data_IF_010514130913
#
_entry.id   IF_010514130913
#
_cell.length_a   1.000
_cell.length_b   1.000
_cell.length_c   1.000
_cell.angle_alpha   90.00
_cell.angle_beta   90.00
_cell.angle_gamma   90.00
#
_symmetry.space_group_name_H-M   'P 1'
#
loop_
_entity.id
_entity.type
_entity.pdbx_description
1 polymer ?
#
# COMPACT_ATOMS: atom_id res chain seq x y z
N UNK A 1 17.37 17.74 -21.25
CA UNK A 1 17.45 16.12 -21.44
C UNK A 1 17.16 15.54 -20.09
N UNK A 2 16.17 14.68 -19.84
CA UNK A 2 15.74 13.92 -18.78
C UNK A 2 16.68 12.92 -17.91
N UNK A 3 17.99 13.36 -18.01
CA UNK A 3 18.86 12.69 -17.36
C UNK A 3 18.76 12.87 -15.75
N UNK A 4 19.26 12.02 -15.28
CA UNK A 4 19.29 12.50 -13.58
C UNK A 4 19.96 12.60 -13.14
N UNK A 5 20.44 14.25 -12.48
CA UNK A 5 21.41 14.91 -12.57
C UNK A 5 21.43 15.07 -10.59
N UNK A 6 20.43 14.84 -10.22
CA UNK A 6 20.25 14.75 -8.56
C UNK A 6 19.40 13.80 -7.92
N UNK A 7 19.64 13.16 -6.86
CA UNK A 7 18.64 12.20 -6.09
C UNK A 7 18.76 13.00 -4.32
N UNK A 8 17.52 13.86 -4.00
CA UNK A 8 17.57 14.29 -2.48
C UNK A 8 17.15 13.44 -1.56
N UNK A 9 17.02 12.85 -0.64
CA UNK A 9 16.21 12.34 0.45
C UNK A 9 16.16 13.08 1.60
N UNK A 10 14.69 12.98 1.72
CA UNK A 10 14.30 13.95 3.06
C UNK A 10 13.63 12.83 4.06
N UNK A 11 13.24 13.42 5.67
CA UNK A 11 12.25 12.10 6.55
C UNK A 11 11.36 13.54 6.48
N UNK A 12 10.08 13.00 7.19
CA UNK A 12 8.78 13.63 7.64
C UNK A 12 7.98 12.41 8.36
N UNK A 13 7.88 13.18 9.79
CA UNK A 13 7.33 12.44 10.75
C UNK A 13 5.28 12.46 10.16
N UNK A 14 4.97 11.53 10.68
CA UNK A 14 3.76 11.31 10.34
C UNK A 14 2.58 11.19 11.54
N UNK A 15 2.37 12.30 12.20
CA UNK A 15 1.66 11.49 13.53
C UNK A 15 0.23 11.03 12.66
N UNK A 16 -0.21 10.38 13.94
CA UNK A 16 -1.66 9.75 13.52
C UNK A 16 -2.45 10.55 14.52
N UNK A 17 -3.90 10.94 13.65
CA UNK A 17 -4.77 11.45 13.64
C UNK A 17 -5.71 10.94 14.95
N UNK A 18 -5.75 9.90 15.36
CA UNK A 18 -6.29 8.74 16.10
C UNK A 18 -5.55 8.46 17.06
N UNK A 19 -4.55 8.49 17.26
CA UNK A 19 -2.82 8.65 18.29
C UNK A 19 -2.76 7.64 18.29
N UNK A 20 -2.51 6.76 17.76
CA UNK A 20 -2.29 5.09 17.44
C UNK A 20 -2.89 4.07 16.91
N UNK A 21 -2.27 3.01 16.01
CA UNK A 21 -2.48 2.50 15.09
C UNK A 21 -1.83 1.16 15.55
N UNK A 22 -3.10 0.26 15.94
CA UNK A 22 -2.70 -1.37 16.98
C UNK A 22 -3.12 -2.09 16.09
N UNK A 23 -2.24 -3.21 15.73
CA UNK A 23 -2.63 -4.58 14.93
C UNK A 23 -2.11 -5.65 16.04
N UNK A 24 -1.52 -6.79 15.02
CA UNK A 24 -1.55 -7.92 15.77
C UNK A 24 -0.53 -7.93 16.79
N UNK A 25 -0.67 -9.19 18.01
CA UNK A 25 0.38 -9.41 18.70
C UNK A 25 1.03 -8.14 19.61
N UNK A 26 -0.36 -7.29 19.86
CA UNK A 26 0.12 -5.53 20.65
C UNK A 26 0.71 -4.67 19.98
N UNK A 27 0.96 -4.83 18.80
CA UNK A 27 2.21 -3.84 18.14
C UNK A 27 1.71 -2.45 17.87
N UNK A 28 2.20 -1.11 17.92
CA UNK A 28 1.69 -0.04 18.32
C UNK A 28 2.62 0.80 17.68
N UNK A 29 1.68 2.01 16.71
CA UNK A 29 2.36 2.91 16.46
C UNK A 29 1.78 4.29 16.42
N UNK A 30 2.43 5.88 17.07
CA UNK A 30 1.93 6.70 16.72
C UNK A 30 2.33 7.56 16.16
N UNK A 31 3.26 7.39 15.33
CA UNK A 31 4.33 8.48 14.24
C UNK A 31 4.79 7.70 13.23
N UNK A 32 4.54 7.62 12.14
CA UNK A 32 5.56 6.92 10.87
C UNK A 32 6.83 8.08 10.28
N UNK A 33 7.51 7.46 10.19
CA UNK A 33 8.73 7.74 9.38
C UNK A 33 8.73 7.55 8.47
N UNK A 34 8.32 8.74 7.21
CA UNK A 34 8.56 8.93 5.83
C UNK A 34 10.03 8.92 5.28
N UNK A 35 10.11 8.59 4.18
CA UNK A 35 11.15 9.07 3.02
C UNK A 35 10.57 9.49 2.21
N UNK A 36 10.76 10.76 2.12
CA UNK A 36 10.57 11.19 0.18
C UNK A 36 11.61 11.60 -0.43
N UNK A 37 11.88 11.08 -1.10
CA UNK A 37 12.74 11.22 -2.84
C UNK A 37 12.06 12.50 -3.78
N UNK A 38 13.21 13.03 -3.93
CA UNK A 38 13.61 14.25 -5.01
C UNK A 38 14.60 13.62 -5.85
N UNK A 39 13.83 13.08 -7.41
CA UNK A 39 14.29 13.50 -8.50
C UNK A 39 14.86 14.54 -9.34
N UNK A 40 15.80 15.54 -9.17
CA UNK A 40 16.09 16.72 -10.34
C UNK A 40 16.65 16.01 -11.52
N UNK A 41 16.55 16.24 -12.38
CA UNK A 41 16.83 16.25 -13.91
C UNK A 41 17.47 17.09 -14.46
N UNK A 42 18.63 16.75 -15.06
CA UNK A 42 19.19 18.14 -16.12
C UNK A 42 18.19 18.92 -16.68
N UNK A 43 17.01 19.10 -16.79
CA UNK A 43 16.35 19.97 -17.29
C UNK A 43 16.19 20.57 -16.17
N UNK A 44 16.04 20.70 -14.90
CA UNK A 44 15.76 21.06 -13.98
C UNK A 44 13.80 21.03 -13.34
N UNK A 45 13.45 19.44 -14.22
CA UNK A 45 12.48 18.84 -13.95
C UNK A 45 12.46 18.04 -12.16
N UNK A 46 11.57 17.98 -11.44
CA UNK A 46 11.56 17.31 -10.55
C UNK A 46 10.41 16.07 -10.08
N UNK A 47 10.59 14.94 -9.98
CA UNK A 47 9.49 14.31 -9.27
C UNK A 47 9.67 13.66 -7.97
N UNK A 48 8.90 13.63 -7.45
CA UNK A 48 8.64 12.99 -6.23
C UNK A 48 8.08 11.50 -6.11
N UNK A 49 9.07 10.72 -4.92
CA UNK A 49 8.42 9.69 -4.30
C UNK A 49 8.27 9.73 -2.85
N UNK A 50 7.61 8.75 -2.45
CA UNK A 50 7.75 8.24 -0.79
C UNK A 50 7.21 6.92 -0.79
N UNK A 51 8.49 6.34 0.14
CA UNK A 51 8.32 4.83 1.01
C UNK A 51 8.35 5.23 2.53
N UNK A 52 7.56 4.86 3.00
CA UNK A 52 6.90 4.57 4.06
C UNK A 52 6.60 3.10 5.05
N UNK A 53 7.65 2.54 5.55
CA UNK A 53 7.86 1.40 5.69
C UNK A 53 6.97 1.59 7.48
N UNK A 54 6.29 0.06 7.71
CA UNK A 54 5.54 0.01 8.92
C UNK A 54 6.38 -0.02 10.36
N UNK A 55 7.35 -0.32 9.67
CA UNK A 55 8.88 -0.83 11.09
C UNK A 55 9.56 -2.37 10.45
N UNK A 56 10.87 -2.60 11.38
CA UNK A 56 11.47 -3.78 10.72
C UNK A 56 10.58 -5.20 11.63
N UNK A 57 9.46 -4.57 12.22
CA UNK A 57 8.90 -6.09 12.75
C UNK A 57 7.54 -6.37 12.12
N UNK A 58 7.31 -5.51 10.97
CA UNK A 58 6.45 -5.91 9.95
C UNK A 58 6.95 -6.86 8.88
N UNK A 59 7.57 -6.03 7.96
CA UNK A 59 8.53 -6.65 6.92
C UNK A 59 9.64 -5.72 7.07
N UNK A 60 10.75 -7.11 6.32
CA UNK A 60 12.04 -6.77 6.29
C UNK A 60 12.40 -5.30 5.74
N UNK A 61 11.96 -4.30 6.27
CA UNK A 61 12.01 -3.22 5.63
C UNK A 61 11.96 -1.93 6.92
N UNK A 62 12.65 -1.06 7.34
CA UNK A 62 12.60 0.58 8.15
C UNK A 62 12.97 1.69 7.78
N UNK A 63 12.92 2.65 8.16
CA UNK A 63 13.12 3.96 7.04
C UNK A 63 14.82 4.41 7.08
N UNK A 64 15.37 4.15 8.03
CA UNK A 64 16.70 4.31 8.16
C UNK A 64 17.11 3.15 7.00
N UNK A 65 16.83 1.87 7.20
CA UNK A 65 17.03 1.23 6.05
C UNK A 65 17.18 1.86 4.46
N UNK A 66 15.83 2.18 4.60
CA UNK A 66 15.28 2.91 3.51
C UNK A 66 16.84 3.70 2.95
N UNK A 67 16.80 4.90 3.62
CA UNK A 67 17.48 5.76 3.46
C UNK A 67 19.02 5.51 3.42
N UNK A 68 19.56 4.79 3.86
CA UNK A 68 20.93 3.79 3.79
C UNK A 68 21.08 3.34 2.32
N UNK A 69 20.18 2.27 2.16
CA UNK A 69 20.16 1.98 0.48
C UNK A 69 19.82 2.47 -0.33
N UNK A 70 19.20 3.89 -0.47
CA UNK A 70 18.94 5.01 -1.53
C UNK A 70 20.65 5.89 -1.25
N UNK A 71 21.33 5.41 -0.50
CA UNK A 71 22.46 6.22 -0.51
C UNK A 71 23.73 5.34 -0.78
N UNK A 72 23.34 4.22 -1.14
CA UNK A 72 24.06 3.19 -1.99
C UNK A 72 23.70 2.71 -3.64
N UNK A 73 22.46 3.46 -3.29
CA UNK A 73 21.62 2.49 -4.77
C UNK A 73 21.85 3.86 -5.83
N UNK A 74 21.80 5.30 -4.89
CA UNK A 74 21.64 6.51 -6.14
C UNK A 74 22.88 6.94 -6.86
N UNK A 75 24.15 6.59 -6.51
CA UNK A 75 25.23 6.81 -7.44
C UNK A 75 25.24 6.03 -8.72
N UNK A 76 24.78 4.75 -8.49
CA UNK A 76 24.39 4.34 -9.73
C UNK A 76 23.33 4.93 -11.16
N UNK A 77 22.43 5.76 -10.56
CA UNK A 77 21.07 6.21 -11.16
C UNK A 77 21.58 7.32 -11.64
N UNK A 78 22.69 8.38 -11.02
CA UNK A 78 23.33 10.05 -11.98
C UNK A 78 23.41 9.42 -13.31
N UNK A 79 23.06 10.06 -14.34
CA UNK A 79 22.97 10.26 -15.92
C UNK A 79 22.03 9.07 -16.48
N UNK A 80 21.63 8.82 -15.79
CA UNK A 80 20.45 7.81 -16.24
C UNK A 80 19.38 8.47 -16.85
N UNK A 81 18.39 8.21 -18.14
CA UNK A 81 17.05 9.03 -18.14
C UNK A 81 16.35 8.24 -17.03
N UNK A 82 15.58 9.08 -16.82
CA UNK A 82 14.84 9.26 -15.38
C UNK A 82 13.21 8.48 -16.28
N UNK A 83 12.93 8.80 -17.61
CA UNK A 83 11.95 8.45 -18.21
C UNK A 83 11.85 6.96 -18.75
N UNK A 84 13.18 6.36 -18.77
CA UNK A 84 13.32 4.99 -19.15
C UNK A 84 13.19 4.17 -18.05
N UNK A 85 12.41 4.17 -17.66
CA UNK A 85 11.68 3.10 -16.16
C UNK A 85 12.32 2.17 -16.59
N UNK A 86 12.31 0.92 -17.32
CA UNK A 86 11.95 -0.44 -17.61
C UNK A 86 13.95 -0.77 -17.27
N UNK A 87 14.25 0.31 -18.07
CA UNK A 87 16.28 0.23 -17.64
C UNK A 87 16.51 0.85 -16.28
N UNK A 88 16.06 1.78 -15.91
CA UNK A 88 16.04 2.08 -14.40
C UNK A 88 15.76 0.71 -13.56
N UNK A 89 14.74 0.25 -13.50
CA UNK A 89 14.46 -0.77 -12.72
C UNK A 89 15.73 -2.00 -13.20
N UNK A 90 16.04 -2.24 -13.82
CA UNK A 90 17.30 -3.47 -14.31
C UNK A 90 18.35 -2.88 -13.77
N UNK A 91 18.76 -1.61 -13.58
CA UNK A 91 19.99 -0.95 -12.86
C UNK A 91 19.75 -0.95 -11.38
N UNK A 92 18.73 -0.78 -10.68
CA UNK A 92 18.29 -0.77 -9.58
C UNK A 92 18.27 -2.18 -9.06
N UNK A 93 17.89 -3.17 -9.37
CA UNK A 93 17.71 -4.48 -9.65
C UNK A 93 19.46 -5.20 -9.59
N UNK A 94 20.00 -4.90 -10.82
CA UNK A 94 21.52 -5.58 -10.51
C UNK A 94 22.29 -4.54 -9.47
N UNK A 95 22.45 -3.43 -9.24
CA UNK A 95 23.20 -2.15 -7.91
C UNK A 95 22.56 -3.19 -6.84
N UNK A 96 21.43 -3.42 -6.68
CA UNK A 96 21.37 -3.44 -5.22
C UNK A 96 19.98 -4.75 -5.23
N UNK A 97 20.54 -5.82 -4.46
CA UNK A 97 19.41 -7.40 -4.59
C UNK A 97 18.49 -7.42 -3.50
N UNK A 98 17.46 -7.51 -3.89
CA UNK A 98 16.20 -7.21 -2.57
C UNK A 98 16.05 -6.06 -2.25
N UNK A 99 15.50 -5.68 -1.30
CA UNK A 99 15.27 -3.69 -0.49
C UNK A 99 14.39 -3.52 -1.65
N UNK A 100 13.33 -3.85 -2.38
CA UNK A 100 12.21 -3.20 -2.85
C UNK A 100 11.58 -1.78 -2.27
N UNK A 101 11.70 -1.51 -0.66
CA UNK A 101 11.15 -0.39 -0.65
C UNK A 101 12.48 0.72 -1.06
N UNK A 102 13.87 -0.01 -0.69
CA UNK A 102 14.31 1.61 -1.39
C UNK A 102 14.55 1.69 -2.66
N UNK A 103 14.08 1.00 -3.59
CA UNK A 103 13.83 1.63 -5.20
C UNK A 103 12.36 1.91 -5.45
N UNK A 104 11.44 1.42 -4.63
CA UNK A 104 10.13 2.17 -4.76
C UNK A 104 9.56 3.78 -4.60
N UNK A 105 10.23 4.62 -4.14
CA UNK A 105 10.08 5.95 -3.70
C UNK A 105 11.02 6.39 -4.92
N UNK A 106 12.06 6.21 -5.45
CA UNK A 106 12.72 6.37 -6.79
C UNK A 106 12.12 5.86 -8.30
N UNK A 107 11.62 4.80 -8.20
CA UNK A 107 10.51 4.05 -9.04
C UNK A 107 9.56 5.43 -9.10
N UNK A 108 8.77 5.77 -8.13
CA UNK A 108 7.20 6.52 -8.12
C UNK A 108 8.32 8.31 -8.33
N UNK A 109 9.05 8.27 -7.86
CA UNK A 109 9.56 10.16 -8.63
C UNK A 109 9.73 9.85 -10.33
N UNK A 110 10.70 8.77 -10.36
CA UNK A 110 10.61 8.89 -11.94
C UNK A 110 9.51 8.49 -12.56
N UNK A 111 8.28 7.77 -12.36
CA UNK A 111 6.90 7.74 -12.72
C UNK A 111 6.40 9.39 -12.78
N UNK A 112 6.80 10.19 -11.83
CA UNK A 112 6.28 11.47 -11.92
C UNK A 112 6.75 12.51 -13.05
N UNK A 113 8.20 12.07 -13.07
CA UNK A 113 8.74 12.91 -13.95
C UNK A 113 8.06 12.53 -15.23
N UNK A 114 7.80 10.96 -15.85
CA UNK A 114 7.43 10.67 -16.67
C UNK A 114 6.11 11.05 -17.24
N UNK A 115 5.34 11.34 -16.22
CA UNK A 115 4.29 11.68 -16.52
C UNK A 115 3.74 13.55 -16.88
N UNK A 116 5.12 14.30 -16.10
CA UNK A 116 5.55 15.81 -16.24
C UNK A 116 6.06 15.88 -17.45
N UNK A 117 7.04 15.11 -18.08
CA UNK A 117 7.59 15.45 -19.78
C UNK A 117 6.34 15.20 -20.87
N UNK A 118 5.48 13.67 -20.18
CA UNK A 118 4.68 13.76 -21.15
C UNK A 118 3.35 14.52 -20.89
N UNK A 119 2.95 15.78 -20.09
CA UNK A 119 2.29 16.32 -20.05
C UNK A 119 1.00 15.28 -20.08
N UNK A 120 0.84 13.89 -19.21
CA UNK A 120 -0.31 13.41 -18.88
C UNK A 120 -0.08 12.93 -17.76
N UNK A 121 -1.73 12.74 -16.91
CA UNK A 121 -1.27 11.74 -15.45
C UNK A 121 -0.61 10.49 -15.45
N UNK A 122 -0.11 10.48 -14.57
CA UNK A 122 0.48 8.83 -14.40
C UNK A 122 -0.47 7.98 -14.70
N UNK A 123 -2.18 8.29 -14.46
CA UNK A 123 -2.96 6.91 -14.50
C UNK A 123 -3.21 6.98 -16.27
N UNK A 124 -3.07 8.06 -16.94
CA UNK A 124 -3.10 7.62 -18.43
C UNK A 124 -2.24 6.66 -19.11
N UNK A 125 -0.87 7.22 -18.25
CA UNK A 125 0.29 6.38 -19.37
C UNK A 125 -0.13 4.82 -18.11
N UNK A 126 -0.49 4.43 -17.27
CA UNK A 126 -0.82 3.26 -16.80
C UNK A 126 -1.81 2.60 -17.32
N UNK A 127 -2.25 3.34 -18.29
CA UNK A 127 -3.52 2.35 -19.62
C UNK A 127 -4.75 3.17 -19.74
N UNK A 128 -4.77 4.38 -18.91
CA UNK A 128 -5.72 5.32 -18.61
C UNK A 128 -6.85 5.07 -17.21
N UNK A 129 -8.29 5.76 -17.22
CA UNK A 129 -9.10 5.68 -16.21
C UNK A 129 -10.26 4.75 -16.74
N UNK A 130 -10.98 3.85 -15.65
CA UNK A 130 -12.31 3.03 -16.23
C UNK A 130 -13.42 4.24 -15.37
N UNK A 131 -13.26 4.66 -14.41
CA UNK A 131 -14.57 5.22 -13.67
C UNK A 131 -13.91 6.81 -12.91
N UNK A 132 -15.15 8.00 -12.52
CA UNK A 132 -14.47 8.78 -12.09
C UNK A 132 -13.99 8.85 -10.78
N UNK A 133 -13.98 7.55 -10.14
CA UNK A 133 -13.63 7.60 -8.87
C UNK A 133 -13.46 6.28 -8.54
N UNK A 134 -12.65 5.85 -7.26
CA UNK A 134 -13.10 3.97 -7.04
C UNK A 134 -12.71 4.22 -5.22
N UNK A 135 -13.10 2.56 -4.76
CA UNK A 135 -14.11 2.76 -3.83
C UNK A 135 -12.75 2.59 -2.83
N UNK A 136 -12.82 2.67 -1.08
CA UNK A 136 -11.98 2.89 -0.25
C UNK A 136 -12.11 2.03 0.74
N UNK A 137 -11.30 1.27 1.43
CA UNK A 137 -11.65 0.66 2.42
C UNK A 137 -11.18 1.55 3.82
N UNK A 138 -11.62 1.14 4.90
CA UNK A 138 -10.95 2.12 5.83
C UNK A 138 -10.80 0.83 7.12
N UNK A 139 -9.42 1.06 7.60
CA UNK A 139 -8.80 0.18 8.51
C UNK A 139 -9.66 0.22 10.42
N UNK A 140 -9.57 -0.57 10.48
CA UNK A 140 -10.38 -0.69 12.39
C UNK A 140 -9.18 -0.86 13.60
N UNK A 141 -8.08 -0.48 13.76
CA UNK A 141 -7.31 -0.42 14.78
C UNK A 141 -7.78 -1.47 15.74
N UNK A 142 -6.50 -2.18 16.03
CA UNK A 142 -7.31 -3.41 17.40
C UNK A 142 -7.79 -2.76 18.49
N UNK A 143 -8.44 -3.24 19.26
CA UNK A 143 -9.11 -2.64 20.30
C UNK A 143 -9.92 -3.66 20.82
N UNK A 144 -10.64 -3.28 21.62
CA UNK A 144 -11.73 -3.77 22.43
C UNK A 144 -12.94 -4.03 21.68
N UNK A 145 -13.35 -5.32 21.63
CA UNK A 145 -14.05 -5.75 20.40
C UNK A 145 -16.01 -4.86 20.21
N UNK A 146 -16.08 -4.32 21.44
CA UNK A 146 -17.27 -3.36 21.12
C UNK A 146 -17.15 -1.80 21.01
N UNK A 147 -15.75 -1.65 20.98
CA UNK A 147 -15.21 -0.24 20.51
C UNK A 147 -15.51 -0.32 19.13
N UNK A 148 -14.08 -1.65 18.50
CA UNK A 148 -14.25 -1.55 17.22
C UNK A 148 -15.72 -2.18 16.16
N UNK A 149 -16.59 -2.48 17.02
CA UNK A 149 -17.99 -2.66 16.13
C UNK A 149 -18.70 -1.02 16.46
N UNK A 150 -18.74 0.06 17.03
CA UNK A 150 -18.61 1.56 17.21
C UNK A 150 -18.27 1.82 15.60
N UNK A 151 -16.65 1.79 15.66
CA UNK A 151 -16.12 2.30 14.21
C UNK A 151 -16.89 2.08 13.14
N UNK A 152 -17.13 0.82 12.94
CA UNK A 152 -18.34 0.47 11.45
C UNK A 152 -19.13 1.85 11.23
N UNK A 153 -20.07 2.27 12.26
CA UNK A 153 -20.98 3.24 12.53
C UNK A 153 -20.38 4.47 12.37
N UNK A 154 -19.58 5.26 11.93
CA UNK A 154 -18.59 6.26 12.31
C UNK A 154 -18.17 6.36 10.51
N UNK A 155 -17.18 5.22 10.49
CA UNK A 155 -16.37 5.32 9.45
C UNK A 155 -17.95 5.43 8.27
N UNK A 156 -18.92 4.99 8.21
CA UNK A 156 -20.13 4.40 7.27
C UNK A 156 -20.52 5.70 7.37
N UNK A 157 -20.62 6.60 8.25
CA UNK A 157 -21.21 8.37 8.33
C UNK A 157 -19.77 9.03 7.02
N UNK A 158 -18.84 8.68 7.54
CA UNK A 158 -18.02 9.12 6.10
C UNK A 158 -17.58 8.91 4.86
N UNK A 159 -19.00 7.28 4.38
CA UNK A 159 -19.27 6.73 3.45
C UNK A 159 -18.28 5.37 2.77
N UNK A 160 -17.64 5.30 3.64
CA UNK A 160 -16.71 4.00 3.83
C UNK A 160 -17.86 2.67 3.91
N UNK A 161 -17.61 1.67 3.01
CA UNK A 161 -18.42 0.29 2.63
C UNK A 161 -17.69 -0.82 2.69
N UNK A 162 -16.30 -0.63 3.03
CA UNK A 162 -15.36 -1.55 3.27
C UNK A 162 -14.26 -1.61 4.35
N UNK A 163 -14.59 -2.16 5.72
CA UNK A 163 -13.64 -2.36 6.73
C UNK A 163 -12.84 -3.45 6.85
N UNK A 164 -11.53 -2.87 6.97
CA UNK A 164 -10.59 -3.77 7.42
C UNK A 164 -10.59 -3.78 9.06
N UNK A 165 -10.52 -5.09 9.53
CA UNK A 165 -10.60 -5.35 10.86
C UNK A 165 -9.16 -5.85 11.19
N UNK A 166 -8.48 -5.16 12.20
CA UNK A 166 -7.44 -5.95 12.83
C UNK A 166 -7.35 -6.90 13.70
N UNK A 167 -7.16 -8.05 13.49
CA UNK A 167 -7.05 -9.28 14.11
C UNK A 167 -5.83 -9.75 14.48
N UNK A 168 -5.49 -11.04 14.95
CA UNK A 168 -3.89 -11.95 14.79
C UNK A 168 -3.71 -11.50 16.24
N UNK A 169 -4.52 -11.14 17.19
CA UNK A 169 -4.25 -11.66 18.70
C UNK A 169 -5.02 -12.94 19.23
N UNK A 170 -5.66 -12.87 21.04
CA UNK A 170 -6.40 -13.86 21.12
C UNK A 170 -7.26 -14.64 20.05
N UNK A 171 -6.85 -15.72 20.14
CA UNK A 171 -8.02 -16.53 18.67
C UNK A 171 -9.99 -15.82 19.56
N UNK A 172 -9.86 -16.34 20.79
CA UNK A 172 -11.17 -15.39 21.45
C UNK A 172 -11.57 -14.58 21.38
N UNK A 173 -10.77 -13.19 21.83
CA UNK A 173 -11.14 -12.20 21.54
C UNK A 173 -11.43 -11.67 19.83
N UNK A 174 -10.35 -12.92 18.88
CA UNK A 174 -10.67 -12.24 17.55
C UNK A 174 -12.16 -12.89 16.91
N UNK A 175 -12.55 -14.04 17.44
CA UNK A 175 -14.07 -14.35 17.09
C UNK A 175 -15.08 -13.25 17.58
N UNK A 176 -15.12 -12.80 18.36
CA UNK A 176 -15.65 -11.76 19.24
C UNK A 176 -15.61 -10.37 18.85
N UNK A 177 -14.41 -9.91 18.24
CA UNK A 177 -14.23 -8.95 17.01
C UNK A 177 -14.86 -9.14 15.89
N UNK A 178 -14.56 -10.08 15.66
CA UNK A 178 -15.23 -10.37 14.23
C UNK A 178 -16.89 -10.37 13.75
N UNK A 179 -17.03 -11.05 15.06
CA UNK A 179 -18.88 -11.40 15.53
C UNK A 179 -19.60 -9.92 15.87
N UNK A 180 -18.97 -9.13 16.55
CA UNK A 180 -19.35 -7.93 16.89
C UNK A 180 -19.06 -6.81 15.52
N UNK A 181 -18.66 -6.66 15.19
CA UNK A 181 -18.37 -5.81 14.04
C UNK A 181 -19.09 -6.48 12.78
N UNK A 182 -19.32 -7.62 12.60
CA UNK A 182 -19.99 -8.11 11.81
C UNK A 182 -21.53 -8.07 11.84
N UNK A 183 -22.22 -8.01 12.78
CA UNK A 183 -23.53 -7.48 13.48
C UNK A 183 -23.61 -6.08 12.99
N UNK A 184 -22.62 -5.49 12.50
CA UNK A 184 -22.86 -3.68 12.56
C UNK A 184 -22.49 -3.39 11.26
N UNK A 185 -22.91 -4.72 10.28
CA UNK A 185 -22.97 -4.47 8.55
C UNK A 185 -24.24 -4.50 8.44
N UNK A 186 -23.99 -3.74 6.99
CA UNK A 186 -25.51 -3.36 6.10
C UNK A 186 -25.10 -4.12 5.06
N UNK A 187 -26.22 -4.36 4.31
CA UNK A 187 -26.03 -4.63 2.58
C UNK A 187 -25.06 -4.08 1.96
N UNK A 188 -24.18 -4.44 1.24
CA UNK A 188 -23.30 -4.08 0.54
C UNK A 188 -21.87 -3.75 1.25
N UNK A 189 -22.05 -3.72 2.52
CA UNK A 189 -20.62 -3.65 3.03
C UNK A 189 -19.80 -4.98 2.60
N UNK A 190 -18.48 -4.60 2.99
CA UNK A 190 -17.60 -6.19 2.70
C UNK A 190 -16.35 -5.98 4.14
N UNK A 191 -16.35 -7.03 5.12
CA UNK A 191 -15.59 -6.88 6.09
C UNK A 191 -14.45 -7.67 5.63
N UNK A 192 -13.15 -7.48 6.12
CA UNK A 192 -11.46 -8.23 5.91
C UNK A 192 -11.38 -8.27 7.51
N UNK A 193 -11.04 -9.31 7.71
CA UNK A 193 -10.26 -9.84 9.56
C UNK A 193 -9.16 -10.04 8.65
N UNK A 194 -7.96 -8.81 8.65
CA UNK A 194 -6.65 -9.11 9.20
C UNK A 194 -5.99 -9.34 9.99
N UNK A 195 -5.15 -10.63 10.05
CA UNK A 195 -4.51 -10.78 10.98
C UNK A 195 -3.16 -10.53 11.32
N UNK A 196 -2.56 -10.02 10.07
CA UNK A 196 -1.22 -9.63 9.85
C UNK A 196 -0.27 -10.21 10.29
N UNK A 197 -0.39 -11.66 10.17
CA UNK A 197 0.75 -13.09 10.39
C UNK A 197 0.56 -13.79 11.78
N UNK A 198 -0.79 -13.02 12.45
CA UNK A 198 -0.26 -13.00 13.89
C UNK A 198 -0.81 -14.29 14.65
N UNK A 199 -1.71 -15.21 13.95
CA UNK A 199 -2.01 -16.49 14.32
C UNK A 199 -1.42 -17.57 13.75
N UNK A 200 -1.02 -18.80 14.61
CA UNK A 200 -0.46 -20.20 14.49
C UNK A 200 -1.39 -20.58 13.46
N UNK A 201 -1.01 -21.77 12.55
CA UNK A 201 -2.03 -22.65 11.57
C UNK A 201 -3.27 -22.95 12.49
N UNK A 202 -2.74 -23.74 13.43
CA UNK A 202 -4.03 -24.22 14.73
C UNK A 202 -4.84 -23.19 15.40
N UNK A 203 -4.54 -22.09 15.30
CA UNK A 203 -5.35 -21.14 16.06
C UNK A 203 -6.12 -20.15 15.30
N UNK A 204 -5.39 -20.10 13.84
CA UNK A 204 -6.42 -19.71 12.49
C UNK A 204 -7.54 -20.52 11.99
N UNK A 205 -6.92 -21.71 12.07
CA UNK A 205 -8.07 -22.47 11.85
C UNK A 205 -9.52 -22.72 12.69
N UNK A 206 -8.95 -22.53 14.04
CA UNK A 206 -10.45 -22.15 15.05
C UNK A 206 -11.29 -21.17 15.18
N UNK A 207 -10.42 -20.09 14.41
CA UNK A 207 -11.34 -18.57 14.58
C UNK A 207 -12.04 -18.93 13.28
N UNK A 208 -11.15 -19.12 12.11
CA UNK A 208 -12.49 -19.23 10.78
C UNK A 208 -13.29 -20.32 10.76
N UNK A 209 -13.40 -21.33 11.19
CA UNK A 209 -14.12 -22.80 11.45
C UNK A 209 -15.39 -21.57 12.65
N UNK A 210 -14.99 -21.08 13.91
CA UNK A 210 -15.62 -20.03 14.56
C UNK A 210 -16.88 -19.00 13.82
N UNK A 211 -16.24 -18.58 12.92
CA UNK A 211 -17.00 -17.75 12.31
C UNK A 211 -17.71 -18.12 11.13
N UNK A 212 -17.82 -19.94 10.58
CA UNK A 212 -17.78 -20.12 8.94
C UNK A 212 -19.22 -19.31 8.83
N UNK A 213 -19.78 -19.15 9.62
CA UNK A 213 -21.96 -18.58 9.07
C UNK A 213 -21.11 -16.90 8.94
N UNK A 214 -20.27 -16.26 9.14
CA UNK A 214 -20.41 -15.04 8.97
C UNK A 214 -19.39 -14.41 7.23
N UNK A 215 -19.84 -13.56 6.34
CA UNK A 215 -19.11 -13.25 5.00
C UNK A 215 -18.35 -12.17 5.36
N UNK A 216 -16.85 -12.87 5.66
CA UNK A 216 -15.57 -12.05 5.93
C UNK A 216 -14.29 -12.40 4.91
N UNK A 217 -13.53 -11.58 4.76
CA UNK A 217 -12.69 -12.10 4.10
C UNK A 217 -11.36 -12.34 5.04
N UNK A 218 -10.55 -13.17 4.62
CA UNK A 218 -9.87 -13.36 5.75
C UNK A 218 -8.52 -13.19 5.07
N UNK A 219 -7.70 -12.55 5.84
CA UNK A 219 -6.54 -11.82 5.14
C UNK A 219 -5.19 -12.26 6.12
N UNK A 220 -4.47 -12.57 5.72
CA UNK A 220 -3.36 -13.19 5.99
C UNK A 220 -2.62 -13.59 7.69
N UNK A 221 -3.54 -15.09 7.56
CA UNK A 221 -3.74 -15.20 8.92
C UNK A 221 -2.79 -15.86 9.26
N UNK A 222 -1.70 -16.27 8.74
CA UNK A 222 -0.12 -16.84 9.33
C UNK A 222 0.72 -16.04 8.61
N UNK A 223 2.11 -16.52 9.26
CA UNK A 223 3.22 -15.71 9.03
C UNK A 223 3.75 -16.31 7.68
N UNK A 224 3.71 -17.58 7.28
CA UNK A 224 4.16 -18.05 5.80
C UNK A 224 2.69 -18.66 4.96
N UNK A 225 3.50 -18.62 3.63
CA UNK A 225 2.99 -19.07 3.18
C UNK A 225 1.92 -20.12 3.13
N UNK A 226 3.03 -21.18 3.56
CA UNK A 226 2.22 -22.93 3.22
C UNK A 226 1.28 -23.15 4.75
N UNK A 227 1.76 -22.23 5.57
CA UNK A 227 0.75 -21.80 6.79
C UNK A 227 -0.49 -21.39 6.33
N UNK A 228 -0.32 -20.40 5.38
CA UNK A 228 -1.74 -19.87 4.81
C UNK A 228 -2.96 -20.90 3.82
N UNK A 229 -1.82 -21.19 3.56
CA UNK A 229 -1.85 -22.65 1.83
C UNK A 229 -2.86 -23.78 2.95
N UNK A 230 -2.56 -24.00 4.46
CA UNK A 230 -2.72 -24.99 5.34
C UNK A 230 -4.15 -24.46 5.72
N UNK A 231 -4.43 -23.45 6.04
CA UNK A 231 -5.74 -22.81 6.58
C UNK A 231 -6.17 -22.53 5.60
N UNK A 232 -6.14 -22.18 4.23
CA UNK A 232 -7.16 -21.83 3.34
C UNK A 232 -7.75 -23.25 2.78
N UNK A 233 -7.50 -24.20 3.30
CA UNK A 233 -7.90 -25.27 2.84
C UNK A 233 -8.68 -26.26 3.64
N UNK A 234 -8.92 -25.46 4.80
CA UNK A 234 -9.79 -26.01 6.28
C UNK A 234 -11.01 -24.68 5.94
N UNK A 235 -11.22 -24.09 5.36
CA UNK A 235 -12.49 -22.99 4.98
C UNK A 235 -12.84 -22.43 3.92
N UNK A 236 -14.08 -22.18 3.46
CA UNK A 236 -14.87 -21.50 2.84
C UNK A 236 -14.99 -20.37 2.29
N UNK A 237 -14.23 -19.78 3.54
CA UNK A 237 -14.11 -18.04 3.51
C UNK A 237 -13.12 -17.75 2.57
N UNK A 238 -13.35 -16.38 1.89
CA UNK A 238 -12.81 -15.44 0.54
C UNK A 238 -11.21 -15.77 1.29
N UNK A 239 -10.28 -15.65 0.77
CA UNK A 239 -8.91 -15.49 1.21
C UNK A 239 -7.83 -14.24 0.51
N UNK A 240 -7.52 -13.69 1.30
CA UNK A 240 -6.27 -12.38 0.73
C UNK A 240 -5.14 -12.74 1.39
N UNK A 241 -4.59 -12.51 0.60
CA UNK A 241 -2.74 -12.81 0.87
C UNK A 241 -2.03 -11.25 0.62
N UNK A 242 -1.14 -11.15 1.39
CA UNK A 242 -0.54 -10.02 1.96
C UNK A 242 0.72 -10.29 1.98
N UNK A 243 1.50 -10.21 2.80
CA UNK A 243 2.75 -10.25 3.05
C UNK A 243 3.33 -11.34 2.78
N UNK A 244 2.78 -12.54 2.44
CA UNK A 244 3.41 -13.56 1.65
C UNK A 244 3.61 -13.34 0.27
N UNK A 245 2.93 -12.54 -0.16
CA UNK A 245 2.79 -12.07 -1.90
C UNK A 245 3.84 -10.95 -2.03
N UNK A 246 5.22 -10.83 -2.29
CA UNK A 246 5.93 -9.48 -2.30
C UNK A 246 6.71 -9.72 -4.03
N UNK A 247 6.06 -10.95 -4.99
CA UNK A 247 6.77 -10.66 -6.16
C UNK A 247 6.12 -11.28 -7.25
N UNK A 248 6.02 -11.37 -8.18
CA UNK A 248 5.54 -12.07 -9.38
C UNK A 248 5.98 -13.49 -9.23
N UNK A 249 6.78 -14.17 -8.98
CA UNK A 249 6.39 -15.46 -8.71
C UNK A 249 5.85 -15.70 -7.59
N UNK A 250 5.70 -15.27 -6.18
CA UNK A 250 4.68 -15.63 -5.18
C UNK A 250 3.24 -15.18 -5.45
N UNK A 251 3.02 -14.61 -6.43
CA UNK A 251 1.83 -14.24 -7.08
C UNK A 251 1.70 -15.63 -8.25
N UNK A 252 2.05 -15.97 -8.70
CA UNK A 252 1.79 -17.04 -9.27
C UNK A 252 1.80 -18.26 -8.96
N UNK A 253 2.44 -18.05 -7.75
CA UNK A 253 2.61 -19.56 -7.27
C UNK A 253 1.16 -19.61 -6.15
N UNK A 254 0.78 -18.04 -5.67
CA UNK A 254 -0.94 -18.56 -4.96
C UNK A 254 -1.92 -18.27 -5.88
N UNK A 255 -1.51 -18.08 -7.11
CA UNK A 255 -2.66 -18.13 -8.46
C UNK A 255 -3.28 -19.50 -8.12
N UNK A 256 -1.49 -20.70 -8.92
CA UNK A 256 -1.56 -22.06 -9.33
C UNK A 256 -2.35 -22.84 -8.39
N UNK A 257 -1.97 -22.75 -6.68
CA UNK A 257 -1.82 -23.16 -5.15
C UNK A 257 -3.56 -23.18 -5.35
N UNK A 258 -4.45 -21.80 -5.68
CA UNK A 258 -5.42 -21.01 -5.16
C UNK A 258 -5.72 -20.87 -3.83
N UNK A 259 -4.51 -20.57 -3.32
CA UNK A 259 -4.14 -19.97 -2.12
C UNK A 259 -4.81 -18.38 -1.66
N UNK A 260 -5.56 -18.07 -2.47
CA UNK A 260 -5.78 -16.82 -2.47
C UNK A 260 -7.28 -16.41 -3.71
N UNK A 261 -8.20 -15.83 -3.15
CA UNK A 261 -9.03 -15.15 -4.20
C UNK A 261 -8.88 -13.48 -4.42
N UNK A 262 -8.38 -12.84 -3.42
CA UNK A 262 -7.98 -11.11 -3.56
C UNK A 262 -6.60 -11.13 -3.14
N UNK A 263 -5.20 -10.27 -3.33
CA UNK A 263 -4.37 -9.95 -3.37
C UNK A 263 -3.86 -8.67 -3.07
N UNK A 264 -3.07 -8.16 -2.26
CA UNK A 264 -2.92 -6.56 -1.82
C UNK A 264 -2.25 -6.39 -2.67
N UNK A 265 -1.71 -5.78 -3.32
CA UNK A 265 -0.72 -4.71 -4.28
C UNK A 265 -0.16 -3.12 -3.16
N UNK A 266 0.55 -3.93 -2.53
CA UNK A 266 1.33 -2.80 -2.01
C UNK A 266 2.66 -2.23 -2.76
N UNK A 267 2.27 -0.94 -3.05
CA UNK A 267 3.75 -0.42 -4.23
C UNK A 267 5.45 -0.47 -3.78
N UNK A 268 5.45 -0.39 -2.65
CA UNK A 268 7.04 -0.54 -2.10
C UNK A 268 7.16 -1.69 -2.36
N UNK A 269 6.62 -2.86 -1.71
CA UNK A 269 6.53 -4.09 -1.29
C UNK A 269 7.12 -4.46 -2.93
N UNK A 270 6.19 -4.20 -3.85
CA UNK A 270 6.60 -5.08 -5.26
C UNK A 270 7.98 -3.77 -5.44
N UNK A 271 7.98 -2.74 -5.18
CA UNK A 271 9.82 -1.63 -5.30
C UNK A 271 9.14 -0.83 -6.32
N UNK A 272 7.81 -0.60 -6.35
CA UNK A 272 7.76 0.75 -7.33
C UNK A 272 6.27 0.54 -8.19
N UNK A 273 6.00 1.53 -8.86
CA UNK A 273 4.89 1.77 -9.28
C UNK A 273 5.26 0.52 -10.66
N UNK A 274 6.42 0.52 -11.37
CA UNK A 274 6.30 0.24 -12.43
C UNK A 274 6.02 -1.60 -12.18
N UNK A 275 6.69 -2.18 -11.29
CA UNK A 275 6.41 -3.93 -10.75
C UNK A 275 5.22 -3.71 -9.86
N UNK A 276 4.24 -2.64 -9.44
CA UNK A 276 3.33 -3.36 -8.97
C UNK A 276 2.12 -2.97 -9.96
N UNK A 277 2.21 -2.47 -10.87
CA UNK A 277 1.39 -2.12 -12.51
C UNK A 277 1.87 -3.73 -13.29
N UNK A 278 2.68 -4.01 -13.50
CA UNK A 278 2.32 -5.92 -13.93
C UNK A 278 2.25 -6.41 -12.78
N UNK A 279 2.01 -6.49 -11.47
CA UNK A 279 1.40 -7.90 -10.77
C UNK A 279 -0.05 -7.28 -10.86
N UNK A 280 -0.64 -6.30 -10.74
CA UNK A 280 -1.95 -5.11 -11.18
C UNK A 280 -2.34 -6.07 -12.79
N UNK A 281 -1.70 -6.19 -13.89
CA UNK A 281 -1.88 -6.56 -14.81
C UNK A 281 -1.72 -8.07 -15.27
N UNK A 282 -1.08 -8.50 -14.68
CA UNK A 282 -1.05 -10.48 -14.01
C UNK A 282 -2.56 -10.54 -13.37
N UNK A 283 -2.61 -9.90 -12.83
CA UNK A 283 -4.28 -10.05 -12.02
C UNK A 283 -5.17 -10.14 -12.47
N UNK A 284 -5.18 -8.93 -13.39
CA UNK A 284 -6.50 -8.71 -14.35
C UNK A 284 -6.80 -9.71 -15.32
N UNK A 285 -5.25 -10.68 -16.09
CA UNK A 285 -5.57 -11.88 -17.31
C UNK A 285 -5.63 -13.32 -16.49
N UNK A 286 -5.53 -12.87 -15.19
CA UNK A 286 -5.75 -14.38 -13.97
C UNK A 286 -7.06 -14.14 -13.74
N UNK A 287 -8.05 -12.87 -13.56
CA UNK A 287 -9.04 -12.97 -12.68
C UNK A 287 -9.22 -12.58 -11.42
N UNK A 288 -7.85 -12.51 -10.61
CA UNK A 288 -7.87 -12.46 -9.43
C UNK A 288 -8.12 -10.57 -9.20
N UNK A 289 -8.56 -10.62 -7.88
CA UNK A 289 -9.34 -9.52 -7.08
C UNK A 289 -8.18 -9.06 -6.59
N UNK A 290 -7.75 -7.53 -6.35
CA UNK A 290 -6.83 -6.68 -5.86
C UNK A 290 -7.46 -5.72 -4.96
N UNK A 291 -6.53 -5.54 -3.79
CA UNK A 291 -6.31 -4.32 -3.28
C UNK A 291 -4.99 -3.43 -3.56
N UNK A 292 -5.02 -2.64 -3.93
CA UNK A 292 -4.12 -1.21 -4.60
C UNK A 292 -3.77 -0.67 -3.14
N UNK A 293 -2.62 -0.69 -2.54
CA UNK A 293 -2.69 -0.07 -1.37
C UNK A 293 -0.58 0.22 -1.16
N UNK A 294 -0.49 0.58 -0.18
CA UNK A 294 1.28 0.88 0.56
C UNK A 294 1.22 -0.35 1.74
N UNK A 295 2.49 -0.01 2.58
CA UNK A 295 2.35 0.09 4.02
C UNK A 295 2.22 1.01 4.85
N UNK A 296 2.64 2.24 4.44
CA UNK A 296 1.52 3.40 4.82
C UNK A 296 2.04 4.32 3.78
N UNK A 297 1.90 5.84 4.29
CA UNK A 297 2.55 7.02 3.48
C UNK A 297 1.49 7.94 3.77
N UNK A 298 2.18 9.27 3.14
CA UNK A 298 1.37 10.56 3.23
C UNK A 298 0.50 11.08 1.82
N UNK A 299 0.99 12.32 1.39
CA UNK A 299 0.14 12.39 0.16
C UNK A 299 1.05 12.03 -1.12
N UNK A 300 2.04 11.75 -1.09
CA UNK A 300 2.67 10.97 -2.08
C UNK A 300 2.39 9.82 -2.26
N UNK A 301 2.39 9.04 -1.74
CA UNK A 301 2.22 7.52 -1.23
C UNK A 301 0.96 7.45 -2.09
N UNK A 302 -0.18 8.03 -1.13
CA UNK A 302 -1.93 8.36 -1.84
C UNK A 302 -2.27 8.33 -2.97
N UNK A 303 -0.76 9.24 -3.94
CA UNK A 303 -1.21 9.55 -4.85
C UNK A 303 -0.56 8.41 -5.95
N UNK A 304 0.40 7.88 -6.00
CA UNK A 304 0.85 6.31 -6.23
C UNK A 304 -0.51 5.93 -6.18
N UNK A 305 -0.86 5.49 -5.16
CA UNK A 305 -2.01 3.80 -5.05
C UNK A 305 -2.94 4.81 -5.45
N UNK A 306 -3.35 5.96 -5.56
CA UNK A 306 -4.50 6.87 -6.50
C UNK A 306 -4.81 5.81 -8.14
N UNK A 307 -3.37 6.50 -8.70
CA UNK A 307 -2.75 6.57 -10.38
C UNK A 307 -2.94 5.35 -10.71
N UNK A 308 -2.68 4.08 -9.56
CA UNK A 308 -2.62 2.87 -10.41
C UNK A 308 -4.15 2.25 -9.76
N UNK A 309 -4.22 2.66 -8.75
CA UNK A 309 -6.10 1.80 -8.63
C UNK A 309 -7.28 2.52 -9.65
N UNK A 310 -6.88 3.91 -10.19
CA UNK A 310 -7.87 4.34 -11.12
C UNK A 310 -7.52 3.66 -12.76
N UNK A 311 -6.67 3.53 -12.49
CA UNK A 311 -5.79 2.72 -13.86
C UNK A 311 -5.99 0.77 -13.97
N UNK A 312 -7.08 0.41 -13.00
CA UNK A 312 -6.90 -0.57 -12.70
C UNK A 312 -8.82 -1.43 -12.80
N UNK A 313 -9.60 -2.14 -13.70
CA UNK A 313 -10.62 -2.59 -13.75
C UNK A 313 -11.37 -2.50 -13.18
N UNK A 314 -12.15 -2.20 -12.22
CA UNK A 314 -13.48 -2.06 -11.29
C UNK A 314 -13.85 -3.04 -11.02
N UNK A 315 -13.68 -3.71 -11.81
CA UNK A 315 -14.54 -5.48 -11.37
C UNK A 315 -13.16 -6.33 -10.68
N UNK A 316 -12.22 -5.73 -10.62
CA UNK A 316 -11.05 -6.80 -10.31
C UNK A 316 -10.65 -5.46 -9.03
N UNK A 317 -10.54 -4.44 -8.72
CA UNK A 317 -10.31 -3.60 -7.73
C UNK A 317 -11.20 -4.05 -7.04
N UNK A 318 -10.70 -4.92 -5.98
CA UNK A 318 -11.47 -4.88 -4.52
C UNK A 318 -11.29 -4.04 -3.71
N UNK A 319 -10.73 -2.86 -3.31
CA UNK A 319 -10.18 -1.71 -2.64
C UNK A 319 -8.75 -1.34 -2.90
N UNK A 320 -9.08 0.25 -2.30
CA UNK A 320 -7.64 1.34 -2.15
C UNK A 320 -7.73 1.66 -0.97
N UNK A 321 -6.76 2.36 -0.27
CA UNK A 321 -7.24 2.96 0.67
C UNK A 321 -6.29 4.54 0.56
N UNK A 322 -6.34 5.32 1.48
CA UNK A 322 -6.20 6.31 1.56
C UNK A 322 -5.24 7.39 2.72
N UNK A 323 -4.21 6.75 2.78
CA UNK A 323 -2.99 6.92 4.14
C UNK A 323 -3.05 8.50 4.48
N UNK A 324 -3.09 9.18 3.70
CA UNK A 324 -2.92 10.64 4.17
C UNK A 324 -4.07 11.18 5.11
N UNK A 325 -5.68 10.43 4.96
CA UNK A 325 -6.25 10.50 5.90
C UNK A 325 -6.61 10.12 7.22
N UNK A 326 -5.24 9.23 7.53
CA UNK A 326 -4.93 8.90 8.95
C UNK A 326 -4.22 9.61 9.67
N UNK A 327 -3.17 10.64 9.02
CA UNK A 327 -2.31 11.46 9.59
C UNK A 327 -2.24 12.84 9.66
N UNK A 328 -1.84 13.55 10.39
CA UNK A 328 -2.25 15.18 10.90
C UNK A 328 -1.46 16.04 10.20
N UNK A 329 -0.45 15.65 9.36
CA UNK A 329 0.43 16.36 8.51
C UNK A 329 -0.21 16.50 6.71
N UNK A 330 -0.77 17.07 6.36
CA UNK A 330 -0.31 17.53 4.89
C UNK A 330 0.86 17.77 4.30
N UNK A 331 1.74 16.87 3.30
CA UNK A 331 3.00 17.13 2.94
C UNK A 331 2.92 17.58 1.68
N UNK A 332 2.04 17.41 0.91
CA UNK A 332 2.43 18.27 -0.73
C UNK A 332 0.31 18.82 -0.84
N UNK A 333 0.78 19.84 -2.19
CA UNK A 333 -0.97 20.46 -2.45
C UNK A 333 -1.00 19.22 -3.78
N UNK A 334 -2.27 19.04 -4.09
CA UNK A 334 -2.76 18.45 -5.31
C UNK A 334 -3.19 16.86 -4.76
N UNK A 335 -2.96 16.56 -3.36
CA UNK A 335 -3.55 15.42 -2.84
C UNK A 335 -4.63 15.03 -3.16
N UNK A 336 -5.21 13.56 -3.83
CA UNK A 336 -6.08 13.55 -4.07
C UNK A 336 -7.09 13.75 -3.49
N UNK A 337 -8.11 13.85 -4.47
CA UNK A 337 -9.76 13.87 -3.74
C UNK A 337 -10.38 13.03 -3.29
N UNK A 338 -10.91 12.93 -2.04
CA UNK A 338 -11.59 11.97 -1.32
C UNK A 338 -13.00 12.35 -0.99
N UNK A 339 -13.78 11.77 -1.20
CA UNK A 339 -15.43 11.86 -0.65
C UNK A 339 -16.44 10.73 -0.37
N UNK A 340 -17.42 10.63 0.34
CA UNK A 340 -17.96 9.47 0.67
C UNK A 340 -17.68 7.97 0.68
N UNK A 341 -16.27 7.70 1.20
CA UNK A 341 -15.45 6.78 0.98
C UNK A 341 -15.02 6.31 -0.38
N UNK A 342 -14.58 6.62 -1.33
CA UNK A 342 -14.20 7.02 -2.88
C UNK A 342 -13.19 7.82 -3.01
N UNK A 343 -12.21 7.81 -3.75
CA UNK A 343 -11.13 8.51 -4.25
C UNK A 343 -10.70 8.52 -5.79
N UNK A 344 -10.30 9.74 -6.16
CA UNK A 344 -9.60 9.81 -7.50
C UNK A 344 -8.58 10.19 -7.34
N UNK A 345 -7.68 9.46 -8.46
CA UNK A 345 -6.36 10.37 -8.86
C UNK A 345 -6.49 11.92 -9.86
N UNK A 346 -5.47 12.79 -9.26
CA UNK A 346 -5.47 14.07 -9.93
C UNK A 346 -5.72 14.01 -11.43
N UNK A 347 -5.82 14.73 -11.81
CA UNK A 347 -5.85 15.03 -13.58
C UNK A 347 -4.10 16.18 -14.00
N UNK A 348 -4.21 16.44 -13.13
CA UNK A 348 -2.53 17.06 -13.35
C UNK A 348 -1.52 16.28 -13.65
N UNK A 349 -0.70 16.85 -14.54
CA UNK A 349 0.71 16.18 -14.94
C UNK A 349 1.15 15.36 -13.83
N UNK A 350 2.22 14.21 -14.24
CA UNK A 350 2.77 13.50 -13.17
C UNK A 350 1.77 12.78 -12.22
N UNK A 351 2.18 12.62 -10.86
CA UNK A 351 1.49 12.46 -9.91
C UNK A 351 0.34 13.66 -9.25
N UNK A 352 0.60 14.67 -10.05
CA UNK A 352 -0.42 15.57 -9.65
C UNK A 352 -0.68 16.71 -8.59
N UNK A 353 1.03 16.18 -7.69
CA UNK A 353 1.35 16.33 -6.67
C UNK A 353 2.51 17.67 -6.16
N UNK A 354 2.21 18.85 -5.44
CA UNK A 354 3.87 19.52 -5.30
C UNK A 354 3.88 19.11 -3.75
N UNK A 355 5.16 18.98 -3.21
CA UNK A 355 5.27 18.70 -1.75
C UNK A 355 6.02 19.96 -1.59
N UNK A 356 5.60 20.58 0.15
CA UNK A 356 5.47 21.93 0.60
C UNK A 356 7.37 21.57 0.80
N UNK A 357 7.87 22.74 0.52
CA UNK A 357 9.75 22.89 0.99
C UNK A 357 9.38 23.26 2.31
N UNK A 358 8.83 23.65 3.05
CA UNK A 358 8.65 23.97 4.58
C UNK A 358 8.75 22.94 5.56
N UNK A 359 7.67 21.94 4.98
CA UNK A 359 7.80 20.33 5.24
C UNK A 359 8.32 19.82 5.31
N UNK A 360 9.44 19.40 3.82
CA UNK A 360 10.48 18.83 3.28
C UNK A 360 11.55 19.34 4.35
N UNK A 361 11.97 20.70 4.22
CA UNK A 361 13.53 20.96 4.98
C UNK A 361 14.34 20.93 4.20
N UNK A 362 15.27 20.66 5.05
CA UNK A 362 16.70 19.96 4.31
C UNK A 362 16.62 19.09 3.84
N UNK A 363 17.38 18.41 2.55
CA UNK A 363 17.75 17.21 2.24
C UNK A 363 19.13 16.31 3.58
N UNK A 364 18.34 15.15 3.61
CA UNK A 364 19.08 14.02 4.93
C UNK A 364 20.72 14.12 3.88
N UNK A 365 20.11 13.28 2.55
CA UNK A 365 20.96 12.89 1.71
C UNK A 365 20.96 13.79 0.31
N UNK A 366 21.93 14.17 -0.17
CA UNK A 366 22.34 14.21 -1.32
C UNK A 366 23.26 13.66 -1.84
N UNK A 367 22.70 13.00 -3.32
CA UNK A 367 23.42 12.62 -4.30
C UNK A 367 23.57 13.28 -5.77
N UNK A 368 24.24 13.48 -6.23
CA UNK A 368 24.99 14.14 -7.60
C UNK A 368 25.99 13.76 -7.94
#
# INVERSE_FOLDING_TARGET
MNKIKQINVYQVDLPLKEGAYNWSEGKSISVFDSTIVAVETESGMIGYGECCPLGPFYLPSYAEGVRAGIKELGPHLIGLDATNLFYLNQVMDHSLKGHPYVKSPIDVACWDIKGKVSNLPVSNLLGGIFEDDFVLYRAISQEEPTKMASKVSEYRKEGYRRFQLKVGGNPDEDIERIRLVSEKLEVGDKLIADANTGWLAHEAIRVVNAVSNIDVYIEQPCLSYDECLTVRRKTNHPFILDESINDIRSLLRGYHDGAMDAVNIKISKFGGITKAARARDICTELGIAMTIEDTWGGDIVTAAIAHLSHSTDPKLLFTATDFNSYVTVDIADGAPKRANGRMSSSNSHGLGIEPYKEILGKPLIEIS
#
